data_IF_576714380417
#
_entry.id   IF_576714380417
#
_cell.length_a   1.000
_cell.length_b   1.000
_cell.length_c   1.000
_cell.angle_alpha   90.00
_cell.angle_beta   90.00
_cell.angle_gamma   90.00
#
_symmetry.space_group_name_H-M   'P 1'
#
loop_
_entity.id
_entity.type
_entity.pdbx_description
1 polymer ?
#
# COMPACT_ATOMS: atom_id res chain seq x y z
N UNK A 1 -9.10 7.74 -6.48
CA UNK A 1 -9.46 9.16 -6.14
C UNK A 1 -8.42 9.94 -5.65
N UNK A 2 -9.18 10.91 -5.08
CA UNK A 2 -8.27 11.97 -4.73
C UNK A 2 -8.26 12.34 -3.23
N UNK A 3 -7.37 12.07 -2.14
CA UNK A 3 -7.80 12.19 -0.66
C UNK A 3 -6.89 13.34 -0.53
N UNK A 4 -7.73 14.17 0.57
CA UNK A 4 -7.07 15.06 1.94
C UNK A 4 -6.09 14.05 2.63
N UNK A 5 -4.59 14.65 2.81
CA UNK A 5 -3.73 13.61 3.33
C UNK A 5 -2.99 14.76 4.55
N UNK A 6 -3.37 15.86 5.32
CA UNK A 6 -3.33 16.36 6.13
C UNK A 6 -3.69 15.12 7.48
N UNK A 7 -4.86 14.56 7.20
CA UNK A 7 -4.50 13.56 8.88
C UNK A 7 -3.74 12.55 8.83
N UNK A 8 -3.41 11.60 7.63
CA UNK A 8 -2.40 11.44 7.43
C UNK A 8 -0.50 11.42 7.93
N UNK A 9 -0.62 12.90 7.70
CA UNK A 9 0.76 13.55 7.96
C UNK A 9 0.71 14.12 9.69
N UNK A 10 -0.53 14.56 10.17
CA UNK A 10 -0.41 15.01 11.73
C UNK A 10 -0.74 13.67 12.32
N UNK A 11 -1.13 12.14 11.67
CA UNK A 11 -0.49 11.13 12.56
C UNK A 11 0.87 10.80 12.84
N UNK A 12 1.70 11.13 11.63
CA UNK A 12 2.94 10.70 11.12
C UNK A 12 4.15 11.22 12.00
N UNK A 13 3.44 12.43 12.21
CA UNK A 13 4.19 13.80 13.27
C UNK A 13 3.86 13.04 14.46
N UNK A 14 2.56 13.17 15.40
CA UNK A 14 2.52 12.47 16.15
C UNK A 14 3.52 10.96 16.85
N UNK A 15 3.38 10.20 16.34
CA UNK A 15 3.95 8.52 16.39
C UNK A 15 5.30 9.00 16.61
N UNK A 16 5.75 10.22 15.45
CA UNK A 16 7.44 10.64 15.20
C UNK A 16 7.78 11.31 16.48
N UNK A 17 7.05 12.31 17.23
CA UNK A 17 6.87 12.53 18.74
C UNK A 17 6.87 11.53 19.40
N UNK A 18 5.98 10.60 20.06
CA UNK A 18 6.26 9.37 20.78
C UNK A 18 7.46 8.30 20.70
N UNK A 19 8.86 9.15 19.72
CA UNK A 19 9.71 8.24 19.13
C UNK A 19 9.59 6.95 18.26
N UNK A 20 8.42 6.92 17.51
CA UNK A 20 8.12 6.04 16.33
C UNK A 20 8.60 6.56 14.99
N UNK A 21 9.15 6.23 13.68
CA UNK A 21 9.67 6.67 12.92
C UNK A 21 8.65 5.85 11.55
N UNK A 22 7.86 6.50 11.33
CA UNK A 22 6.45 5.54 10.60
C UNK A 22 6.78 6.44 9.15
N UNK A 23 7.05 5.42 8.06
CA UNK A 23 7.09 6.10 6.67
C UNK A 23 5.17 6.14 6.76
N UNK A 24 5.48 6.99 4.99
CA UNK A 24 3.61 7.09 4.74
C UNK A 24 3.24 6.04 3.86
N UNK A 25 4.20 4.94 2.98
CA UNK A 25 3.83 3.42 3.04
C UNK A 25 3.32 2.51 4.19
N UNK A 26 3.46 2.99 5.12
CA UNK A 26 3.57 1.76 6.75
C UNK A 26 2.20 2.68 6.53
N UNK A 27 1.86 3.88 6.81
CA UNK A 27 0.79 4.29 7.72
C UNK A 27 -0.67 3.86 5.76
N UNK A 28 -0.41 4.20 4.55
CA UNK A 28 -1.01 3.35 3.25
C UNK A 28 -1.69 1.70 3.43
N UNK A 29 -0.08 1.07 3.84
CA UNK A 29 -0.36 -0.13 4.55
C UNK A 29 -1.35 -0.47 5.42
N UNK A 30 -1.24 0.54 6.22
CA UNK A 30 -1.98 -0.30 7.85
C UNK A 30 -3.69 0.37 7.28
N UNK A 31 -4.06 1.20 6.64
CA UNK A 31 -5.42 1.44 6.48
C UNK A 31 -5.35 0.58 5.11
N UNK A 32 -4.55 0.12 3.96
CA UNK A 32 -5.01 -1.15 3.13
C UNK A 32 -5.57 -2.45 3.46
N UNK A 33 -4.86 -2.38 4.98
CA UNK A 33 -5.12 -3.75 5.98
C UNK A 33 -5.98 -3.68 6.28
N UNK A 34 -6.65 -2.65 7.16
CA UNK A 34 -8.28 -2.55 7.12
C UNK A 34 -8.98 -2.67 6.78
N UNK A 35 -8.73 -1.77 5.44
CA UNK A 35 -9.84 -1.78 4.12
C UNK A 35 -10.21 -3.57 3.58
N UNK A 36 -8.89 -3.80 3.60
CA UNK A 36 -9.38 -5.47 3.39
C UNK A 36 -9.85 -6.71 4.29
N UNK A 37 -9.66 -6.25 5.35
CA UNK A 37 -10.25 -7.31 6.76
C UNK A 37 -11.78 -6.75 6.46
N UNK A 38 -12.35 -5.45 6.18
CA UNK A 38 -13.56 -4.81 6.07
C UNK A 38 -14.29 -5.59 4.55
N UNK A 39 -13.28 -5.99 3.66
CA UNK A 39 -13.92 -5.70 2.17
C UNK A 39 -13.23 -7.02 1.75
N UNK A 40 -13.45 -8.33 2.30
CA UNK A 40 -12.24 -9.28 2.13
C UNK A 40 -12.85 -9.81 0.02
N UNK A 41 -12.93 -9.44 -0.26
CA UNK A 41 -13.39 -9.61 -1.51
C UNK A 41 -12.40 -9.04 -2.29
N UNK A 42 -11.81 -8.02 -2.02
CA UNK A 42 -10.46 -7.11 -2.85
C UNK A 42 -9.15 -8.01 -2.38
N UNK A 43 -9.49 -9.31 -1.33
CA UNK A 43 -8.22 -9.87 -0.45
C UNK A 43 -8.39 -11.20 -1.06
N UNK A 44 -7.03 -11.57 -2.04
CA UNK A 44 -7.31 -12.95 -2.82
C UNK A 44 -6.70 -12.99 -4.11
N UNK A 45 -6.50 -14.07 -4.70
CA UNK A 45 -6.73 -14.65 -6.10
C UNK A 45 -7.47 -15.04 -6.85
N UNK A 46 -7.50 -14.77 -8.65
CA UNK A 46 -8.64 -15.42 -9.40
C UNK A 46 -7.36 -16.58 -10.13
N UNK A 47 -7.85 -17.81 -10.06
CA UNK A 47 -7.01 -19.14 -10.26
C UNK A 47 -7.99 -19.96 -10.91
N UNK A 48 -7.91 -20.87 -11.90
CA UNK A 48 -8.78 -21.84 -12.53
C UNK A 48 -10.45 -21.40 -12.44
N UNK A 49 -10.46 -20.16 -12.98
CA UNK A 49 -11.95 -19.75 -13.54
C UNK A 49 -12.57 -19.63 -12.16
N UNK A 50 -11.70 -19.65 -10.96
CA UNK A 50 -12.49 -19.32 -9.40
C UNK A 50 -11.48 -17.82 -8.41
N UNK A 51 -12.54 -17.71 -7.80
CA UNK A 51 -11.94 -16.58 -6.92
C UNK A 51 -11.38 -17.39 -5.61
N UNK A 52 -10.36 -17.35 -5.42
CA UNK A 52 -9.93 -17.66 -3.89
C UNK A 52 -9.38 -16.83 -3.07
N UNK A 53 -10.17 -16.28 -1.76
CA UNK A 53 -10.11 -15.79 -0.94
C UNK A 53 -9.23 -15.93 -0.16
N UNK A 54 -8.56 -14.84 0.41
CA UNK A 54 -7.43 -15.34 1.33
C UNK A 54 -8.28 -14.72 2.80
N UNK A 55 -7.88 -15.74 3.75
CA UNK A 55 -8.28 -15.46 5.26
C UNK A 55 -7.25 -14.03 5.75
N UNK A 56 -5.77 -14.16 5.18
CA UNK A 56 -4.79 -13.46 5.78
C UNK A 56 -4.83 -12.44 5.24
N UNK A 57 -4.14 -10.97 5.23
CA UNK A 57 -3.51 -9.97 4.00
C UNK A 57 -1.96 -9.95 4.15
N UNK A 58 -1.68 -10.64 2.88
CA UNK A 58 -0.31 -10.92 2.65
C UNK A 58 -0.29 -9.98 1.65
N UNK A 59 0.69 -8.81 1.94
CA UNK A 59 0.60 -7.81 1.15
C UNK A 59 2.41 -7.79 0.23
N UNK A 60 1.88 -7.57 -1.11
CA UNK A 60 3.05 -7.49 -1.98
C UNK A 60 3.34 -5.62 -2.17
N UNK A 61 4.75 -5.84 -1.58
CA UNK A 61 5.05 -4.56 -1.78
C UNK A 61 6.13 -4.10 -3.00
N UNK A 62 5.39 -2.98 -4.20
CA UNK A 62 6.28 -3.04 -4.99
C UNK A 62 7.47 -2.01 -4.60
N UNK A 63 8.62 -2.90 -5.07
CA UNK A 63 10.18 -1.69 -4.59
C UNK A 63 10.71 -1.69 -5.93
N UNK A 64 11.10 -0.30 -6.18
CA UNK A 64 12.28 -0.36 -7.43
C UNK A 64 13.81 -0.97 -6.75
N UNK A 65 14.42 -1.52 -7.21
CA UNK A 65 15.90 -1.66 -7.94
C UNK A 65 16.63 -1.53 -8.44
N UNK A 66 18.11 -0.89 -8.77
CA UNK A 66 18.67 -1.07 -9.90
C UNK A 66 18.73 -1.79 -11.18
N UNK A 67 18.20 -3.37 -10.22
CA UNK A 67 17.83 -4.35 -11.84
C UNK A 67 16.65 -4.66 -11.79
N UNK A 68 15.41 -3.87 -11.60
CA UNK A 68 14.47 -3.62 -11.69
C UNK A 68 13.48 -3.57 -10.65
N UNK A 69 12.04 -4.10 -11.12
CA UNK A 69 11.07 -4.19 -10.06
C UNK A 69 10.37 -5.54 -9.09
N UNK A 70 10.88 -5.29 -7.86
CA UNK A 70 10.82 -6.69 -7.06
C UNK A 70 9.46 -6.22 -6.19
N UNK A 71 8.45 -7.32 -6.21
CA UNK A 71 7.65 -7.45 -5.34
C UNK A 71 7.20 -8.49 -4.29
N UNK A 72 8.33 -7.94 -2.86
CA UNK A 72 8.60 -8.92 -1.79
C UNK A 72 7.40 -8.81 -1.07
N UNK A 73 6.81 -10.01 -0.44
CA UNK A 73 5.65 -9.93 0.69
C UNK A 73 6.19 -9.93 2.33
N UNK A 74 5.02 -8.55 2.73
CA UNK A 74 4.82 -8.89 3.59
C UNK A 74 3.80 -9.75 4.32
N UNK A 75 3.70 -11.14 5.30
CA UNK A 75 2.88 -11.86 5.36
C UNK A 75 1.99 -11.31 6.59
N UNK A 76 0.66 -11.63 6.93
CA UNK A 76 -0.17 -12.04 8.04
C UNK A 76 0.09 -10.64 8.77
N UNK A 77 -0.44 -9.43 7.77
CA UNK A 77 -0.51 -7.91 7.71
C UNK A 77 -1.26 -7.64 8.87
N UNK A 78 -2.46 -8.09 9.22
CA UNK A 78 -3.91 -8.09 10.24
C UNK A 78 -3.47 -8.52 11.64
N UNK A 79 -2.52 -9.46 11.66
CA UNK A 79 -2.58 -9.51 13.13
C UNK A 79 -1.14 -8.88 13.35
N UNK A 80 -0.60 -7.76 13.29
CA UNK A 80 0.50 -7.15 13.79
C UNK A 80 -0.41 -5.28 13.66
N UNK A 81 -0.29 -4.62 14.97
CA UNK A 81 -0.13 -3.32 15.07
C UNK A 81 0.84 -2.41 13.89
N UNK A 82 0.43 -0.99 13.56
CA UNK A 82 1.15 -0.18 12.87
C UNK A 82 2.40 -0.80 12.97
N UNK A 83 2.95 -0.18 14.55
CA UNK A 83 4.66 0.12 14.25
C UNK A 83 5.40 -1.04 13.90
N UNK A 84 4.95 -2.36 14.75
CA UNK A 84 5.67 -3.63 14.36
C UNK A 84 4.96 -3.85 12.56
N UNK A 85 4.36 -3.57 12.19
CA UNK A 85 4.10 -3.90 10.76
C UNK A 85 5.13 -2.55 9.85
N UNK A 86 5.07 -1.31 10.44
CA UNK A 86 6.24 -0.53 9.80
C UNK A 86 7.90 -0.85 10.14
N UNK A 87 8.37 -1.88 11.25
CA UNK A 87 9.28 -2.04 11.34
C UNK A 87 10.04 -3.30 10.46
N UNK A 88 8.82 -4.01 10.12
CA UNK A 88 8.79 -5.36 9.76
C UNK A 88 9.06 -4.70 8.21
N UNK A 89 8.08 -3.90 7.58
CA UNK A 89 8.60 -3.40 6.00
C UNK A 89 9.58 -2.57 5.97
N UNK A 90 10.17 -2.01 7.21
CA UNK A 90 11.74 -1.39 6.69
C UNK A 90 12.75 -2.56 6.89
N UNK A 91 12.66 -3.63 7.31
CA UNK A 91 13.38 -4.57 7.24
C UNK A 91 13.28 -5.54 6.28
N UNK A 92 12.57 -5.41 5.57
CA UNK A 92 12.13 -6.10 4.43
C UNK A 92 12.77 -5.42 2.95
N UNK A 93 12.67 -3.78 2.75
CA UNK A 93 12.99 -3.15 2.41
C UNK A 93 14.51 -3.10 2.32
N UNK A 94 15.20 -2.99 3.65
CA UNK A 94 16.57 -3.79 4.12
C UNK A 94 17.45 -4.75 3.49
N UNK A 95 16.45 -5.27 3.17
CA UNK A 95 17.06 -7.23 2.91
C UNK A 95 16.95 -7.08 1.17
N UNK A 96 15.75 -6.32 0.65
CA UNK A 96 15.85 -6.17 -0.84
C UNK A 96 17.28 -5.11 -1.00
N UNK A 97 17.19 -4.02 -0.76
CA UNK A 97 18.59 -2.86 -1.01
C UNK A 97 19.44 -4.06 -0.76
N UNK A 98 19.48 -4.47 0.31
CA UNK A 98 20.89 -5.63 -0.04
C UNK A 98 21.12 -6.98 -0.97
N UNK A 99 20.36 -6.87 -1.69
CA UNK A 99 20.59 -8.25 -2.56
C UNK A 99 19.93 -9.47 -2.11
N UNK A 100 19.08 -9.36 -0.45
CA UNK A 100 19.21 -10.78 0.15
C UNK A 100 17.52 -11.35 -0.16
N UNK A 101 16.82 -11.12 -1.04
CA UNK A 101 16.01 -11.65 -1.39
C UNK A 101 16.04 -13.15 -1.61
N UNK A 102 14.94 -14.09 -1.10
CA UNK A 102 14.90 -15.40 -1.11
C UNK A 102 13.71 -15.48 -2.27
N UNK A 103 13.85 -16.49 -3.28
CA UNK A 103 12.60 -16.71 -3.87
C UNK A 103 11.48 -16.60 -3.57
N UNK A 104 11.22 -17.33 -2.36
CA UNK A 104 9.69 -17.18 -1.42
C UNK A 104 9.43 -16.18 -0.97
N UNK A 105 10.31 -15.56 -0.66
CA UNK A 105 9.95 -13.76 -0.37
C UNK A 105 8.90 -13.04 -1.46
N UNK A 106 8.77 -13.49 -2.68
CA UNK A 106 7.96 -12.58 -3.79
C UNK A 106 7.26 -13.30 -3.74
N UNK A 107 6.32 -14.40 -3.30
CA UNK A 107 5.55 -15.49 -3.60
C UNK A 107 3.92 -15.56 -2.99
N UNK A 108 2.75 -15.70 -2.74
CA UNK A 108 1.68 -15.84 -2.13
C UNK A 108 1.59 -14.69 -1.77
N UNK A 109 1.23 -13.63 -2.32
CA UNK A 109 0.64 -12.04 -2.01
C UNK A 109 -0.64 -12.10 -2.70
N UNK A 110 -1.74 -11.61 -1.71
CA UNK A 110 -2.88 -11.93 -1.77
C UNK A 110 -3.29 -10.57 -2.25
N UNK A 111 -2.75 -9.53 -2.60
CA UNK A 111 -3.06 -7.78 -2.81
C UNK A 111 -1.47 -7.44 -3.22
N UNK A 112 -1.30 -6.42 -4.00
CA UNK A 112 -0.04 -5.49 -4.19
C UNK A 112 -0.02 -4.14 -3.58
N UNK A 113 0.61 -3.59 -3.08
CA UNK A 113 0.59 -2.32 -2.23
C UNK A 113 2.01 -1.43 -3.36
N UNK A 114 1.79 -0.36 -4.20
CA UNK A 114 2.73 0.45 -4.71
C UNK A 114 2.57 2.18 -3.85
N UNK A 115 3.31 1.99 -3.54
CA UNK A 115 3.69 3.68 -2.99
C UNK A 115 4.91 4.45 -3.31
N UNK A 116 4.73 5.34 -4.38
CA UNK A 116 5.19 6.68 -4.62
C UNK A 116 5.41 7.74 -4.17
N UNK A 117 5.23 7.88 -2.70
CA UNK A 117 5.20 8.95 -1.91
C UNK A 117 6.38 9.69 -1.90
N UNK A 118 7.89 9.20 -2.49
CA UNK A 118 9.15 10.00 -2.05
C UNK A 118 9.68 10.15 -4.17
N UNK A 119 8.86 10.27 -4.93
CA UNK A 119 8.93 10.39 -6.53
C UNK A 119 8.21 11.74 -6.51
N UNK A 120 7.97 12.33 -7.88
CA UNK A 120 6.95 13.53 -8.57
C UNK A 120 5.96 12.59 -9.06
N UNK A 121 5.80 10.98 -9.02
CA UNK A 121 4.38 10.56 -9.86
C UNK A 121 3.74 10.41 -8.48
N UNK A 122 2.30 11.33 -9.05
CA UNK A 122 1.47 12.16 -8.43
C UNK A 122 0.21 11.12 -8.61
N UNK A 123 -0.16 10.81 -9.81
CA UNK A 123 -0.84 9.40 -10.40
C UNK A 123 -0.25 8.25 -11.60
N UNK A 124 -0.86 7.23 -11.86
CA UNK A 124 -0.67 6.34 -12.84
C UNK A 124 -1.57 5.49 -12.51
N UNK A 125 -1.56 4.69 -13.87
CA UNK A 125 -2.06 3.63 -14.20
C UNK A 125 -1.22 1.98 -13.89
N UNK A 126 -1.23 1.33 -12.24
CA UNK A 126 -0.49 0.39 -11.84
C UNK A 126 -1.34 -0.79 -13.29
N UNK A 127 -0.74 -1.71 -13.64
CA UNK A 127 -0.90 -2.96 -13.65
C UNK A 127 -1.17 -3.48 -12.70
N UNK A 128 -2.15 -4.91 -12.87
CA UNK A 128 -2.54 -5.54 -11.93
C UNK A 128 -2.24 -7.06 -11.83
N UNK A 129 -1.32 -7.29 -10.93
CA UNK A 129 -0.39 -8.62 -10.40
C UNK A 129 -1.07 -9.39 -10.26
N UNK A 130 -1.34 -10.29 -11.42
CA UNK A 130 -1.99 -11.59 -11.69
C UNK A 130 -0.77 -12.65 -10.87
N UNK A 131 -2.01 -13.44 -9.92
CA UNK A 131 -3.18 -13.97 -9.92
C UNK A 131 -4.23 -13.12 -8.97
N UNK A 132 -3.55 -12.08 -8.79
CA UNK A 132 -4.13 -11.15 -7.77
C UNK A 132 -5.88 -10.25 -7.95
N UNK A 133 -6.48 -9.99 -7.37
CA UNK A 133 -7.84 -9.54 -7.81
C UNK A 133 -7.37 -8.23 -7.56
N UNK A 134 -7.07 -7.74 -6.67
CA UNK A 134 -6.54 -6.25 -6.22
C UNK A 134 -5.02 -5.94 -6.04
N UNK A 135 -4.97 -4.33 -6.60
CA UNK A 135 -3.91 -3.85 -6.24
C UNK A 135 -4.19 -2.04 -6.08
N UNK A 136 -3.53 -1.77 -4.67
CA UNK A 136 -3.37 -0.54 -4.56
C UNK A 136 -2.50 0.85 -4.91
N UNK A 137 -2.49 1.74 -5.73
CA UNK A 137 -1.01 2.55 -6.16
C UNK A 137 -1.35 3.82 -4.86
N UNK A 138 -0.67 4.31 -4.28
CA UNK A 138 -0.57 5.42 -3.72
C UNK A 138 0.42 6.49 -4.54
N UNK A 139 0.25 7.45 -5.01
CA UNK A 139 1.00 8.75 -5.24
C UNK A 139 1.71 9.57 -4.95
N UNK A 140 2.77 10.42 -5.09
CA UNK A 140 2.95 11.40 -4.31
C UNK A 140 2.31 12.33 -3.92
N UNK A 141 2.10 13.32 -2.82
CA UNK A 141 1.67 13.98 -1.82
C UNK A 141 1.82 15.16 -2.51
N UNK A 142 0.71 16.22 -3.46
CA UNK A 142 0.98 17.35 -3.79
C UNK A 142 0.51 18.21 -2.73
N UNK A 143 0.88 19.72 -2.81
CA UNK A 143 0.57 20.73 -1.71
C UNK A 143 -0.40 21.78 -2.94
N UNK A 144 -2.16 21.73 -2.70
CA UNK A 144 -2.58 22.87 -3.41
C UNK A 144 -3.80 23.16 -2.60
N UNK A 145 -4.70 24.32 -3.76
CA UNK A 145 -5.56 24.98 -2.65
C UNK A 145 -6.78 23.95 -2.32
N UNK A 146 -6.87 23.51 -0.88
CA UNK A 146 -8.34 22.78 -0.86
C UNK A 146 -9.04 23.25 -0.42
N UNK A 147 -10.61 22.69 -0.60
CA UNK A 147 -11.76 23.67 0.38
C UNK A 147 -11.57 22.64 1.29
N UNK A 148 -11.56 23.76 2.67
CA UNK A 148 -11.98 22.99 4.49
C UNK A 148 -13.20 24.28 4.61
N UNK A 149 -14.26 23.72 5.54
CA UNK A 149 -15.32 24.66 5.86
C UNK A 149 -15.67 25.85 5.19
N UNK A 150 -15.97 25.18 3.84
CA UNK A 150 -16.12 26.26 2.74
C UNK A 150 -15.32 27.56 2.40
N UNK A 151 -13.95 27.46 3.02
CA UNK A 151 -13.29 28.03 2.78
C UNK A 151 -11.76 27.28 1.99
N UNK A 152 -10.62 28.51 0.96
CA UNK A 152 -10.00 27.88 0.49
C UNK A 152 -8.65 27.91 1.16
N UNK A 153 -8.05 26.90 1.54
CA UNK A 153 -6.79 26.57 2.38
C UNK A 153 -5.90 25.87 1.71
N UNK A 154 -4.41 26.43 2.02
CA UNK A 154 -3.49 25.35 1.72
C UNK A 154 -4.09 23.81 2.16
N UNK A 155 -3.54 22.95 1.25
CA UNK A 155 -3.49 21.25 1.86
C UNK A 155 -2.46 20.66 1.08
N UNK A 156 -2.46 19.30 1.61
CA UNK A 156 -2.02 18.38 0.79
C UNK A 156 -3.03 17.21 0.45
N UNK A 157 -2.93 17.10 -0.60
CA UNK A 157 -3.20 15.53 -1.15
C UNK A 157 -2.53 14.56 -2.43
N UNK A 158 -3.03 13.25 -2.07
CA UNK A 158 -2.31 12.04 -2.36
C UNK A 158 -3.70 11.57 -3.44
N UNK A 159 -3.73 10.03 -4.39
CA UNK A 159 -4.05 10.16 -5.39
C UNK A 159 -3.94 8.31 -4.96
N UNK A 160 -4.96 7.94 -4.00
CA UNK A 160 -5.43 6.37 -4.24
C UNK A 160 -6.26 6.01 -5.53
N UNK A 161 -5.30 5.33 -5.89
CA UNK A 161 -5.78 4.64 -7.40
C UNK A 161 -5.85 2.36 -7.12
N UNK A 162 -6.93 1.69 -6.92
CA UNK A 162 -7.28 0.66 -6.95
C UNK A 162 -7.69 -0.02 -8.20
N UNK A 163 -6.68 -1.02 -8.68
CA UNK A 163 -6.92 -1.75 -10.06
C UNK A 163 -7.42 -3.23 -9.18
N UNK A 164 -8.55 -3.56 -9.65
CA UNK A 164 -8.80 -4.76 -9.63
C UNK A 164 -9.51 -5.91 -10.55
N UNK A 165 -9.90 -6.94 -10.97
CA UNK A 165 -10.27 -7.93 -11.61
C UNK A 165 -11.52 -7.70 -11.56
N UNK A 166 -12.23 -7.17 -12.92
CA UNK A 166 -13.86 -7.10 -13.33
C UNK A 166 -14.23 -8.12 -13.06
N UNK A 167 -13.70 -10.02 -13.07
CA UNK A 167 -14.29 -10.80 -12.70
C UNK A 167 -14.54 -11.49 -11.47
N UNK A 168 -14.13 -10.33 -10.59
CA UNK A 168 -14.45 -10.91 -9.49
C UNK A 168 -15.29 -9.34 -8.51
N UNK A 169 -15.05 -8.37 -8.79
CA UNK A 169 -15.29 -6.91 -8.30
C UNK A 169 -15.70 -5.98 -9.27
N UNK A 170 -17.21 -5.67 -9.19
CA UNK A 170 -17.54 -4.90 -9.51
C UNK A 170 -17.64 -3.65 -9.10
N UNK A 171 -17.24 -2.63 -9.93
CA UNK A 171 -16.49 -1.47 -9.87
C UNK A 171 -17.56 -0.24 -9.14
#
# INVERSE_FOLDING_TARGET
>A
VEIESSSLIAKREQLAAEGHKISMASLVLDALTRALVDVPACNGIYENAEFVRSDAVHAGIAISTSDGLVVPVLRDCETIDLISRSQRLDALVQRVRAGQLMPDDSSGASVTLSVLTNTRVQSGTPILNAPQVCLLFCGAPVSKPVVKDRSIVPGETIHLISVYDPRVIEG
#
